data_IF_501753627575
#
_entry.id   IF_501753627575
#
_cell.length_a   1.000
_cell.length_b   1.000
_cell.length_c   1.000
_cell.angle_alpha   90.00
_cell.angle_beta   90.00
_cell.angle_gamma   90.00
#
_symmetry.space_group_name_H-M   'P 1'
#
loop_
_entity.id
_entity.type
_entity.pdbx_description
1 polymer ?
#
# COMPACT_ATOMS: atom_id res chain seq x y z
N UNK A 1 -1.32 -2.67 9.34
CA UNK A 1 -2.16 -3.67 8.45
C UNK A 1 -3.06 -3.72 9.65
N UNK A 2 -4.32 -4.60 9.74
CA UNK A 2 -5.07 -5.12 10.86
C UNK A 2 -5.13 -6.38 10.54
N UNK A 3 -4.67 -7.29 12.04
CA UNK A 3 -4.95 -8.49 11.58
C UNK A 3 -5.75 -8.87 13.09
N UNK A 4 -7.15 -9.52 12.76
CA UNK A 4 -7.74 -9.94 13.54
C UNK A 4 -8.62 -11.48 13.10
N UNK A 5 -9.80 -11.55 13.89
CA UNK A 5 -10.49 -12.93 13.77
C UNK A 5 -11.72 -12.43 12.95
N UNK A 6 -12.83 -13.45 12.02
CA UNK A 6 -14.27 -12.91 11.57
C UNK A 6 -15.00 -14.22 11.49
N UNK A 7 -16.14 -14.31 11.23
CA UNK A 7 -16.79 -15.27 11.22
C UNK A 7 -17.86 -15.71 9.63
N UNK A 8 -17.83 -16.33 9.41
CA UNK A 8 -18.24 -16.73 8.06
C UNK A 8 -19.74 -17.73 7.82
N UNK A 9 -20.33 -17.58 7.07
CA UNK A 9 -21.58 -18.60 7.12
C UNK A 9 -20.76 -20.16 6.55
N UNK A 10 -19.94 -20.46 5.48
CA UNK A 10 -19.56 -21.31 4.69
C UNK A 10 -18.02 -21.46 4.89
N UNK A 11 -16.90 -20.30 5.26
CA UNK A 11 -15.72 -20.59 5.06
C UNK A 11 -15.58 -21.82 6.35
N UNK A 12 -13.62 -22.33 5.73
CA UNK A 12 -13.45 -23.31 6.63
C UNK A 12 -13.05 -22.63 8.18
N UNK A 13 -12.89 -22.84 9.44
CA UNK A 13 -12.30 -22.54 10.18
C UNK A 13 -10.88 -22.38 10.03
N UNK A 14 -10.28 -21.62 10.69
CA UNK A 14 -8.90 -21.46 10.60
C UNK A 14 -8.18 -21.08 9.85
N UNK A 15 -9.01 -20.59 8.63
CA UNK A 15 -8.11 -20.21 7.38
C UNK A 15 -8.36 -18.54 7.44
N UNK A 16 -7.15 -18.14 6.84
CA UNK A 16 -6.67 -16.99 6.41
C UNK A 16 -7.58 -16.15 5.31
N UNK A 17 -7.62 -15.03 5.41
CA UNK A 17 -8.57 -14.62 4.55
C UNK A 17 -7.98 -12.61 4.58
N UNK A 18 -7.47 -12.49 3.35
CA UNK A 18 -7.00 -11.28 3.03
C UNK A 18 -8.47 -10.08 2.37
N UNK A 19 -8.68 -8.98 2.84
CA UNK A 19 -9.85 -8.33 2.33
C UNK A 19 -9.80 -7.48 1.02
N UNK A 20 -10.63 -7.91 -0.03
CA UNK A 20 -10.44 -7.55 -1.04
C UNK A 20 -11.83 -6.10 -1.09
N UNK A 21 -12.66 -6.36 -0.42
CA UNK A 21 -13.35 -4.98 -0.03
C UNK A 21 -13.57 -5.10 1.64
N UNK A 22 -13.65 -4.08 1.92
CA UNK A 22 -14.34 -3.85 3.39
C UNK A 22 -15.93 -2.75 3.47
N UNK A 23 -16.45 -3.06 3.63
CA UNK A 23 -17.70 -2.42 3.98
C UNK A 23 -18.44 -2.61 5.67
N UNK A 24 -18.63 -1.09 5.53
CA UNK A 24 -19.32 -0.44 7.43
C UNK A 24 -20.70 -0.70 6.86
N UNK A 25 -21.18 -1.81 7.93
CA UNK A 25 -22.97 -1.97 8.45
C UNK A 25 -23.28 -1.19 8.53
N UNK A 26 -22.90 0.43 9.55
CA UNK A 26 -23.84 1.25 9.97
C UNK A 26 -24.09 2.30 8.72
N UNK A 27 -22.51 2.51 7.77
CA UNK A 27 -22.96 3.59 7.40
C UNK A 27 -23.19 3.38 5.93
N UNK A 28 -22.68 1.93 5.36
CA UNK A 28 -22.57 1.47 4.38
C UNK A 28 -21.08 2.09 3.14
N UNK A 29 -20.24 2.94 4.14
CA UNK A 29 -18.79 3.64 3.40
C UNK A 29 -18.38 1.89 2.87
N UNK A 30 -18.14 1.76 1.90
CA UNK A 30 -17.04 0.56 1.16
C UNK A 30 -15.80 1.29 0.61
N UNK A 31 -14.62 0.55 0.75
CA UNK A 31 -13.28 0.42 0.59
C UNK A 31 -12.40 -0.60 -0.36
N UNK A 32 -11.50 -0.64 -0.82
CA UNK A 32 -11.23 -1.61 -1.86
C UNK A 32 -9.66 -1.71 -1.67
N UNK A 33 -9.39 -2.41 -0.55
CA UNK A 33 -7.96 -2.31 -0.77
C UNK A 33 -7.30 -3.09 -1.92
N UNK A 34 -5.85 -2.26 -2.23
CA UNK A 34 -5.28 -2.48 -3.51
C UNK A 34 -4.39 -3.87 -3.68
N UNK A 35 -4.42 -5.15 -4.25
CA UNK A 35 -3.84 -6.25 -4.10
C UNK A 35 -3.11 -5.96 -5.38
N UNK A 36 -1.79 -5.60 -4.94
CA UNK A 36 -0.85 -5.12 -5.96
C UNK A 36 0.72 -6.32 -5.83
N UNK A 37 0.07 -7.59 -5.25
CA UNK A 37 0.63 -8.83 -5.19
C UNK A 37 -0.34 -10.08 -4.88
N UNK A 38 0.07 -11.29 -5.23
CA UNK A 38 -0.68 -12.94 -5.14
C UNK A 38 -0.82 -12.71 -3.86
N UNK A 39 -1.97 -12.92 -3.06
CA UNK A 39 -2.28 -13.18 -1.86
C UNK A 39 -1.65 -14.81 -1.44
N UNK A 40 -0.67 -15.52 -0.61
CA UNK A 40 -1.02 -16.81 -0.30
C UNK A 40 -2.34 -17.35 0.58
N UNK A 41 -3.34 -16.51 0.84
CA UNK A 41 -4.39 -16.74 1.41
C UNK A 41 -6.05 -16.85 0.45
N UNK A 42 -6.99 -16.92 0.81
CA UNK A 42 -8.17 -16.46 0.30
C UNK A 42 -8.05 -15.35 0.19
N UNK A 43 -9.04 -14.42 -0.72
CA UNK A 43 -9.60 -13.15 -0.58
C UNK A 43 -11.19 -13.05 -0.56
N UNK A 44 -11.55 -12.42 0.52
CA UNK A 44 -12.86 -12.35 1.06
C UNK A 44 -13.48 -10.98 1.15
N UNK A 45 -14.69 -10.31 0.99
CA UNK A 45 -15.28 -9.31 1.00
C UNK A 45 -15.34 -9.40 2.45
N UNK A 46 -15.04 -8.44 3.27
CA UNK A 46 -15.53 -8.12 4.72
C UNK A 46 -16.28 -6.88 4.85
N UNK A 47 -17.41 -7.18 6.38
CA UNK A 47 -18.19 -6.89 6.49
C UNK A 47 -17.94 -6.34 8.01
N UNK A 48 -17.34 -4.84 8.59
CA UNK A 48 -17.75 -4.24 9.90
C UNK A 48 -18.77 -4.56 10.33
N UNK A 49 -19.40 -4.42 11.52
CA UNK A 49 -20.73 -4.45 12.50
C UNK A 49 -20.41 -3.98 13.52
N UNK A 50 -21.28 -3.28 14.22
CA UNK A 50 -20.56 -2.62 15.54
C UNK A 50 -21.13 -3.53 16.84
N UNK A 51 -21.75 -4.43 16.51
CA UNK A 51 -22.19 -5.61 17.45
C UNK A 51 -21.79 -7.11 16.75
N UNK A 52 -22.07 -8.14 17.43
CA UNK A 52 -21.47 -9.38 17.03
C UNK A 52 -22.93 -9.72 16.33
N UNK A 53 -22.64 -10.25 15.04
CA UNK A 53 -23.59 -10.35 14.54
C UNK A 53 -23.56 -12.38 13.88
N UNK A 54 -24.30 -13.12 14.35
CA UNK A 54 -24.22 -14.54 13.80
C UNK A 54 -24.68 -15.40 12.83
N UNK A 55 -25.28 -14.30 12.58
CA UNK A 55 -26.49 -14.48 11.02
C UNK A 55 -26.11 -15.00 10.06
N UNK A 56 -24.97 -14.27 9.71
CA UNK A 56 -23.70 -14.47 8.94
C UNK A 56 -24.80 -14.29 6.99
N UNK A 57 -25.77 -13.32 7.37
CA UNK A 57 -27.00 -13.15 6.08
C UNK A 57 -26.21 -13.22 4.86
N UNK A 58 -24.76 -12.62 4.22
CA UNK A 58 -24.07 -12.06 3.35
C UNK A 58 -23.06 -13.11 3.07
N UNK A 59 -22.61 -13.39 1.88
CA UNK A 59 -21.04 -13.91 1.81
C UNK A 59 -19.74 -13.27 1.87
N UNK A 60 -20.16 -12.45 3.17
CA UNK A 60 -18.90 -11.40 3.86
C UNK A 60 -18.25 -12.00 5.04
N UNK A 61 -17.33 -12.01 5.58
CA UNK A 61 -16.46 -12.04 6.45
C UNK A 61 -16.94 -10.84 7.57
N UNK A 62 -17.73 -11.10 8.72
CA UNK A 62 -18.22 -10.20 10.04
C UNK A 62 -17.76 -10.46 10.64
N UNK A 63 -16.59 -9.15 11.25
CA UNK A 63 -16.29 -8.78 12.45
C UNK A 63 -16.35 -6.88 12.50
N UNK A 64 -15.36 -6.54 13.50
CA UNK A 64 -16.05 -5.48 14.34
C UNK A 64 -14.89 -4.19 14.11
N UNK A 65 -13.83 -4.45 13.01
CA UNK A 65 -12.75 -3.30 13.73
C UNK A 65 -12.03 -3.01 12.30
N UNK A 66 -12.16 -3.41 11.07
CA UNK A 66 -11.85 -3.57 9.83
C UNK A 66 -12.37 -1.97 9.20
N UNK A 67 -13.53 -1.77 9.10
CA UNK A 67 -14.08 -0.39 8.71
C UNK A 67 -13.29 0.82 9.50
N UNK A 68 -12.85 0.89 10.78
CA UNK A 68 -12.38 1.75 11.68
C UNK A 68 -10.58 1.89 11.12
N UNK A 69 -10.16 0.67 11.31
CA UNK A 69 -9.01 0.89 10.91
C UNK A 69 -8.44 1.44 9.74
N UNK A 70 -9.45 0.94 8.47
CA UNK A 70 -8.72 0.79 7.49
C UNK A 70 -9.14 2.70 7.07
N UNK A 71 -10.33 3.14 7.54
CA UNK A 71 -10.59 4.72 7.43
C UNK A 71 -9.57 5.21 8.29
N UNK A 72 -8.88 4.97 9.22
CA UNK A 72 -8.00 5.71 9.77
C UNK A 72 -6.32 5.82 8.93
N UNK A 73 -6.30 4.83 8.65
CA UNK A 73 -4.83 4.14 8.02
C UNK A 73 -5.12 4.49 6.38
N UNK A 74 -5.75 4.45 5.80
CA UNK A 74 -5.92 5.66 4.24
C UNK A 74 -5.88 7.03 4.10
N UNK A 75 -5.47 8.30 5.63
CA UNK A 75 -5.24 8.80 5.96
C UNK A 75 -3.81 9.44 5.84
N UNK A 76 -3.39 8.42 6.14
CA UNK A 76 -1.33 8.43 6.60
C UNK A 76 -0.86 7.47 5.73
N UNK A 77 -1.31 6.62 5.25
CA UNK A 77 -0.98 5.78 4.06
C UNK A 77 -1.21 5.44 2.56
N UNK A 78 -0.98 4.88 1.83
CA UNK A 78 -1.03 4.58 0.36
C UNK A 78 -1.87 3.14 0.21
N UNK A 79 -2.88 2.92 -0.25
CA UNK A 79 -4.03 1.99 -0.44
C UNK A 79 -3.44 0.80 -0.89
N UNK A 80 -2.47 0.32 -1.26
CA UNK A 80 -1.58 -0.51 -1.67
C UNK A 80 -0.83 -0.99 -0.07
N UNK A 81 -0.60 -0.51 1.43
CA UNK A 81 0.22 -0.50 1.87
C UNK A 81 -0.79 -0.47 3.06
N UNK A 82 -2.14 -0.22 3.32
CA UNK A 82 -3.07 -0.73 3.86
C UNK A 82 -3.78 -1.76 3.60
N UNK A 83 -4.13 -3.01 4.66
CA UNK A 83 -4.04 -4.52 4.34
C UNK A 83 -4.97 -4.60 5.50
N UNK A 84 -5.96 -5.91 5.64
CA UNK A 84 -6.57 -6.21 6.56
C UNK A 84 -6.64 -7.82 6.13
N UNK A 85 -6.36 -8.46 7.20
CA UNK A 85 -6.42 -10.14 7.16
C UNK A 85 -7.56 -10.09 8.46
N UNK A 86 -8.03 -11.44 8.30
CA UNK A 86 -9.02 -12.03 9.20
C UNK A 86 -8.78 -13.67 9.37
N UNK A 87 -8.83 -14.11 10.59
CA UNK A 87 -8.86 -15.52 10.39
C UNK A 87 -10.16 -16.03 10.45
N UNK A 88 -11.01 -17.05 9.73
CA UNK A 88 -11.91 -17.92 10.40
C UNK A 88 -12.03 -18.04 11.63
N UNK A 89 -12.79 -17.84 12.58
CA UNK A 89 -12.86 -18.44 14.41
C UNK A 89 -14.00 -18.91 14.30
N UNK A 90 -14.92 -18.75 13.43
CA UNK A 90 -16.30 -19.40 13.57
C UNK A 90 -17.32 -19.35 12.50
N UNK A 91 -18.15 -20.52 12.39
CA UNK A 91 -19.28 -20.18 10.93
C UNK A 91 -20.70 -20.76 11.57
N UNK A 92 -21.78 -21.37 10.84
CA UNK A 92 -23.09 -21.57 10.89
C UNK A 92 -22.82 -22.67 12.16
N UNK A 93 -22.36 -23.87 12.23
CA UNK A 93 -21.64 -24.63 12.16
C UNK A 93 -21.03 -24.96 13.53
N UNK A 94 -19.88 -23.67 13.78
CA UNK A 94 -19.24 -23.27 14.91
C UNK A 94 -19.44 -22.05 15.46
N UNK A 95 -20.17 -21.57 16.38
CA UNK A 95 -20.99 -20.43 16.86
C UNK A 95 -19.75 -19.58 17.64
N UNK A 96 -19.34 -18.17 17.48
CA UNK A 96 -18.66 -17.15 18.01
C UNK A 96 -18.53 -17.02 19.86
N UNK A 97 -19.99 -17.97 20.43
CA UNK A 97 -20.21 -17.92 21.88
C UNK A 97 -18.78 -18.59 22.25
N UNK A 98 -18.46 -19.22 21.93
CA UNK A 98 -17.30 -20.20 22.31
C UNK A 98 -15.96 -19.88 22.12
N UNK A 99 -15.35 -18.56 21.14
CA UNK A 99 -14.52 -18.15 21.23
C UNK A 99 -13.76 -17.58 22.40
N UNK A 100 -12.64 -18.17 22.78
CA UNK A 100 -11.46 -17.49 24.25
C UNK A 100 -10.44 -16.95 23.78
N UNK A 101 -9.93 -16.02 24.32
CA UNK A 101 -8.14 -15.62 23.85
C UNK A 101 -8.11 -16.48 23.51
N UNK A 102 -7.59 -17.70 24.39
CA UNK A 102 -6.51 -19.03 23.88
C UNK A 102 -6.58 -19.41 22.71
N UNK A 103 -8.14 -19.59 22.38
CA UNK A 103 -8.53 -19.91 20.82
C UNK A 103 -7.82 -19.22 20.15
N UNK A 104 -7.90 -17.37 19.91
CA UNK A 104 -7.82 -16.43 19.02
C UNK A 104 -5.91 -16.71 19.29
N UNK A 105 -5.06 -16.66 20.05
CA UNK A 105 -3.48 -16.94 20.41
C UNK A 105 -3.38 -18.19 19.40
N UNK A 106 -4.18 -19.19 19.50
CA UNK A 106 -3.82 -20.44 18.58
C UNK A 106 -4.57 -20.93 17.19
N UNK A 107 -5.32 -20.01 16.95
CA UNK A 107 -5.86 -19.73 15.31
C UNK A 107 -4.56 -18.82 14.85
N UNK A 108 -4.36 -17.43 15.28
CA UNK A 108 -3.04 -16.71 14.67
C UNK A 108 -2.26 -16.90 14.78
N UNK A 109 -1.59 -18.57 15.85
CA UNK A 109 -0.01 -18.78 15.97
C UNK A 109 -0.31 -19.79 14.72
N UNK A 110 -0.93 -21.09 14.23
CA UNK A 110 -1.12 -21.67 13.46
C UNK A 110 -1.08 -21.13 11.86
N UNK A 111 -1.45 -19.34 11.67
CA UNK A 111 -1.40 -19.02 10.37
C UNK A 111 -0.35 -17.96 10.33
N UNK A 112 0.26 -17.83 11.27
CA UNK A 112 1.96 -17.05 11.41
C UNK A 112 2.70 -16.89 10.62
N UNK A 113 2.95 -18.30 9.59
CA UNK A 113 3.82 -17.98 8.48
C UNK A 113 3.03 -17.37 7.18
N UNK A 114 1.61 -17.19 6.91
CA UNK A 114 0.74 -16.18 5.76
C UNK A 114 0.98 -14.76 6.31
N UNK A 115 0.62 -14.57 7.64
CA UNK A 115 1.35 -13.07 8.32
C UNK A 115 2.71 -12.69 8.13
N UNK A 116 3.49 -13.70 8.41
CA UNK A 116 5.00 -13.23 8.00
C UNK A 116 4.85 -12.65 7.00
N UNK A 117 4.89 -13.55 5.66
CA UNK A 117 5.03 -13.47 4.04
C UNK A 117 3.88 -12.25 4.09
N UNK A 118 2.99 -12.02 4.70
CA UNK A 118 2.12 -10.20 4.20
C UNK A 118 3.08 -9.56 4.83
N UNK A 119 3.44 -9.74 5.45
CA UNK A 119 4.45 -8.81 6.28
C UNK A 119 5.69 -8.33 5.23
N UNK A 120 6.23 -9.13 4.79
CA UNK A 120 7.78 -9.28 4.10
C UNK A 120 7.54 -8.39 3.03
N UNK A 121 6.05 -8.46 2.46
CA UNK A 121 5.54 -8.38 1.01
C UNK A 121 4.81 -6.87 1.01
N UNK A 122 4.54 -6.16 2.22
CA UNK A 122 4.49 -5.03 2.63
C UNK A 122 5.74 -3.85 2.84
N UNK A 123 6.59 -4.78 3.85
CA UNK A 123 8.01 -4.60 3.60
C UNK A 123 8.54 -4.40 2.47
N UNK A 124 8.81 -5.06 1.63
CA UNK A 124 8.83 -4.59 0.19
C UNK A 124 8.90 -3.48 -0.51
N UNK A 125 6.80 -3.04 -0.41
CA UNK A 125 6.22 -2.16 -1.42
C UNK A 125 6.88 -0.84 0.02
N UNK A 126 7.29 -0.87 0.92
CA UNK A 126 7.35 0.50 1.68
C UNK A 126 8.80 0.53 1.50
N UNK A 127 9.73 -0.44 1.24
CA UNK A 127 11.27 0.12 1.05
C UNK A 127 11.11 0.75 -0.73
N UNK A 128 10.16 0.29 -1.55
CA UNK A 128 10.46 0.88 -2.55
C UNK A 128 9.26 2.44 -2.79
N UNK A 129 8.11 2.52 -1.44
CA UNK A 129 7.92 3.78 -1.58
C UNK A 129 8.95 4.62 -1.23
N UNK A 130 9.80 4.10 -0.01
CA UNK A 130 10.99 5.10 0.34
C UNK A 130 12.35 5.63 -1.18
N UNK A 131 12.58 4.50 -1.93
CA UNK A 131 12.90 4.92 -2.85
C UNK A 131 12.45 5.43 -3.56
N UNK A 132 10.99 5.51 -3.76
CA UNK A 132 10.97 6.65 -4.94
C UNK A 132 10.59 8.08 -4.25
N UNK A 133 10.00 8.59 -2.90
CA UNK A 133 10.10 9.11 -1.92
C UNK A 133 11.38 10.11 -1.60
N UNK A 134 12.86 9.23 -1.78
CA UNK A 134 13.94 9.87 -1.28
C UNK A 134 14.78 10.76 -2.26
N UNK A 135 15.39 11.44 -1.63
CA UNK A 135 16.27 12.66 -2.48
C UNK A 135 16.51 12.10 -3.98
N UNK A 136 16.52 12.08 -5.29
CA UNK A 136 16.90 11.40 -6.21
C UNK A 136 18.33 12.09 -6.24
N UNK A 137 19.03 11.10 -7.18
CA UNK A 137 20.75 11.34 -7.45
C UNK A 137 20.37 12.27 -8.33
N UNK A 138 21.24 13.29 -7.74
CA UNK A 138 22.42 14.96 -8.35
C UNK A 138 21.69 15.98 -8.11
N UNK A 139 20.58 15.65 -7.07
CA UNK A 139 20.01 16.93 -6.57
C UNK A 139 20.92 17.64 -5.82
N UNK A 140 21.67 17.08 -4.97
CA UNK A 140 22.51 17.98 -3.54
C UNK A 140 23.11 18.63 -4.70
N UNK A 141 23.88 17.96 -6.16
CA UNK A 141 24.75 18.46 -6.85
C UNK A 141 24.28 19.91 -7.35
N UNK A 142 23.13 19.56 -7.98
CA UNK A 142 22.06 20.75 -8.35
C UNK A 142 21.89 21.70 -7.52
N UNK A 143 21.87 21.49 -6.39
CA UNK A 143 21.46 22.83 -5.27
C UNK A 143 22.72 23.24 -4.83
N UNK A 144 23.70 22.46 -4.88
CA UNK A 144 25.15 23.29 -4.47
C UNK A 144 25.76 24.08 -5.36
N UNK A 145 25.01 24.23 -6.92
CA UNK A 145 25.88 24.59 -7.94
C UNK A 145 24.65 25.73 -8.71
N UNK A 146 23.26 25.74 -8.20
CA UNK A 146 22.47 26.96 -8.53
C UNK A 146 21.40 27.34 -7.25
N UNK A 147 20.98 28.75 -7.28
CA UNK A 147 19.86 29.18 -6.01
C UNK A 147 18.77 28.39 -6.37
N UNK A 148 17.82 27.64 -6.06
CA UNK A 148 16.83 27.31 -6.43
C UNK A 148 16.09 27.79 -4.88
N UNK A 149 14.52 28.18 -5.41
CA UNK A 149 13.35 28.49 -4.08
C UNK A 149 12.57 27.24 -3.60
N UNK A 150 12.36 27.50 -2.74
CA UNK A 150 11.24 26.42 -2.41
C UNK A 150 10.30 25.65 -3.36
N UNK A 151 9.86 26.45 -4.01
CA UNK A 151 8.86 25.60 -5.12
C UNK A 151 9.64 24.98 -6.29
N UNK A 152 10.69 25.90 -7.06
CA UNK A 152 11.50 25.52 -7.85
C UNK A 152 12.64 24.42 -7.13
N UNK A 153 12.80 23.92 -6.00
CA UNK A 153 13.31 22.66 -5.64
C UNK A 153 12.35 21.30 -5.30
N UNK A 154 11.40 21.70 -4.94
CA UNK A 154 9.99 20.38 -5.81
C UNK A 154 9.99 19.97 -6.83
N UNK A 155 9.80 20.98 -7.41
CA UNK A 155 10.05 21.20 -9.59
C UNK A 155 11.74 20.17 -9.96
N UNK A 156 12.61 20.75 -9.02
CA UNK A 156 13.94 19.72 -9.62
C UNK A 156 13.48 18.54 -9.61
N UNK A 157 13.26 18.42 -7.68
CA UNK A 157 13.39 16.52 -7.26
C UNK A 157 12.24 15.68 -8.11
N UNK A 158 11.07 16.86 -8.53
CA UNK A 158 10.23 15.41 -9.05
C UNK A 158 10.58 15.65 -10.86
N UNK A 159 11.71 16.41 -11.28
CA UNK A 159 12.52 16.09 -12.49
C UNK A 159 13.69 15.09 -12.41
N UNK A 160 14.37 15.28 -11.57
CA UNK A 160 15.40 14.34 -11.34
C UNK A 160 14.91 12.96 -10.97
N UNK A 161 13.84 12.53 -10.12
CA UNK A 161 13.08 11.78 -10.11
C UNK A 161 12.64 11.25 -11.90
N UNK A 162 11.85 11.70 -11.84
CA UNK A 162 11.81 11.84 -13.61
C UNK A 162 12.72 10.91 -14.32
N UNK A 163 13.75 11.87 -14.37
CA UNK A 163 15.19 11.20 -14.55
C UNK A 163 15.35 9.62 -14.71
N UNK A 164 15.86 9.44 -13.31
CA UNK A 164 16.18 8.19 -12.88
C UNK A 164 15.42 7.17 -13.39
N UNK A 165 14.66 7.37 -13.23
CA UNK A 165 13.14 6.58 -13.71
C UNK A 165 13.39 6.26 -15.81
N UNK A 166 13.70 7.41 -16.54
CA UNK A 166 13.59 7.67 -17.78
C UNK A 166 15.09 7.16 -18.33
N UNK A 167 15.71 7.57 -17.84
CA UNK A 167 17.60 7.54 -18.14
C UNK A 167 18.41 6.65 -17.25
N UNK A 168 18.09 5.91 -16.66
CA UNK A 168 18.73 5.16 -15.46
C UNK A 168 19.74 4.87 -15.73
N UNK A 169 21.02 5.40 -14.91
CA UNK A 169 22.23 5.32 -14.86
C UNK A 169 23.17 6.81 -16.04
N UNK A 170 22.44 7.49 -16.51
CA UNK A 170 22.77 8.50 -17.33
C UNK A 170 23.08 10.06 -16.71
N UNK A 171 24.19 10.90 -16.65
CA UNK A 171 24.22 11.89 -15.21
C UNK A 171 23.80 12.82 -16.21
N UNK A 172 22.98 13.34 -15.68
CA UNK A 172 21.89 14.41 -15.61
C UNK A 172 22.94 15.95 -16.02
N UNK A 173 24.00 15.90 -15.49
CA UNK A 173 25.30 17.13 -15.90
C UNK A 173 25.13 17.62 -17.34
N UNK A 174 25.44 16.19 -18.63
CA UNK A 174 25.65 16.00 -19.66
C UNK A 174 24.59 16.49 -20.46
N UNK A 175 23.33 16.85 -19.75
CA UNK A 175 21.74 17.85 -20.72
C UNK A 175 22.27 19.02 -20.07
N UNK A 176 22.56 19.61 -18.88
CA UNK A 176 22.70 20.57 -18.16
C UNK A 176 23.58 21.49 -18.74
N UNK A 177 23.97 21.87 -19.92
CA UNK A 177 25.16 22.97 -20.68
C UNK A 177 25.59 23.93 -19.69
N UNK A 178 26.70 23.45 -18.89
CA UNK A 178 27.06 24.19 -17.73
C UNK A 178 27.14 25.72 -17.23
N UNK A 179 26.93 26.46 -18.99
CA UNK A 179 27.63 27.67 -18.65
C UNK A 179 26.37 29.18 -18.73
N UNK A 180 26.02 29.53 -17.57
CA UNK A 180 25.76 30.87 -17.14
C UNK A 180 23.72 30.47 -17.37
N UNK A 181 23.52 29.15 -16.84
CA UNK A 181 22.06 28.74 -16.44
C UNK A 181 21.51 29.15 -15.19
N UNK A 182 20.36 29.58 -15.42
CA UNK A 182 19.51 30.20 -13.91
C UNK A 182 19.10 29.10 -13.38
N UNK A 183 18.69 28.79 -12.03
CA UNK A 183 17.15 27.81 -11.93
C UNK A 183 16.27 27.76 -12.87
N UNK A 184 15.82 28.49 -13.52
CA UNK A 184 14.59 28.62 -14.26
C UNK A 184 14.88 27.60 -15.38
N UNK A 185 15.99 28.60 -16.08
CA UNK A 185 17.02 27.55 -17.10
C UNK A 185 17.04 25.63 -16.72
N UNK A 186 17.84 25.59 -15.88
CA UNK A 186 17.70 24.30 -15.34
C UNK A 186 16.79 22.92 -15.41
N UNK A 187 15.46 23.93 -14.68
CA UNK A 187 14.37 23.12 -14.85
C UNK A 187 13.80 22.98 -16.16
N UNK A 188 13.24 24.02 -16.96
CA UNK A 188 12.76 24.11 -18.09
C UNK A 188 13.82 23.42 -19.15
N UNK A 189 15.20 22.91 -19.19
CA UNK A 189 15.97 21.94 -20.06
C UNK A 189 15.51 20.35 -19.60
N UNK A 190 15.70 20.28 -18.60
CA UNK A 190 15.26 18.99 -18.24
C UNK A 190 14.01 18.32 -18.39
N UNK A 191 12.80 19.59 -18.31
CA UNK A 191 11.36 19.75 -18.47
C UNK A 191 11.31 19.07 -20.14
N UNK A 192 11.92 19.96 -20.86
CA UNK A 192 11.96 19.85 -22.10
C UNK A 192 12.88 18.33 -22.34
N UNK A 193 13.50 18.03 -21.83
CA UNK A 193 14.13 17.07 -22.53
C UNK A 193 13.39 15.15 -22.42
N UNK A 194 13.19 15.42 -20.89
CA UNK A 194 12.45 14.99 -20.50
C UNK A 194 10.85 14.01 -21.64
N UNK A 195 10.52 15.01 -21.50
CA UNK A 195 9.62 15.65 -22.74
C UNK A 195 9.43 14.73 -23.88
N UNK A 196 10.73 14.52 -24.67
CA UNK A 196 11.17 14.59 -26.10
C UNK A 196 11.93 13.35 -25.79
N UNK A 197 12.43 12.55 -24.39
CA UNK A 197 12.92 10.83 -24.46
C UNK A 197 11.60 10.35 -24.74
N UNK A 198 12.08 9.26 -25.65
CA UNK A 198 11.21 8.48 -25.80
C UNK A 198 10.68 7.09 -24.50
N UNK A 199 9.95 6.85 -23.84
CA UNK A 199 9.95 5.92 -22.92
C UNK A 199 9.43 4.34 -23.34
N UNK A 200 10.80 3.77 -23.48
CA UNK A 200 10.42 2.62 -23.91
C UNK A 200 10.24 1.90 -22.76
N UNK A 201 9.36 1.04 -22.79
CA UNK A 201 8.76 0.11 -21.85
C UNK A 201 9.00 -1.42 -22.51
N UNK A 202 10.07 -2.00 -21.83
CA UNK A 202 10.44 -2.90 -21.38
C UNK A 202 9.48 -4.47 -21.20
N UNK A 203 8.74 -4.54 -22.55
CA UNK A 203 7.65 -6.06 -22.38
C UNK A 203 8.39 -7.04 -21.71
N UNK A 204 8.16 -7.25 -20.62
CA UNK A 204 8.38 -8.42 -19.69
C UNK A 204 7.03 -9.07 -19.56
#
# INVERSE_FOLDING_TARGET
MNIGIGGHDNLPLEKAILAHKITDSQTGKTWFPQLVFDPQCLTASVKTVEKPDFNYSDDNVVEMEASGFYSAAESYSTREMVHCMKIISDNSQSPASKITAAMVDKLISRNLSIIKELVRKLQFLSMKEQERTSDPPFLQECLSRWHFTVTQTHQLKNLLQKWSLIQPGKNVLDVLFLDGMDSRNIIQTLDIHLKNTPVWMDHD
#
